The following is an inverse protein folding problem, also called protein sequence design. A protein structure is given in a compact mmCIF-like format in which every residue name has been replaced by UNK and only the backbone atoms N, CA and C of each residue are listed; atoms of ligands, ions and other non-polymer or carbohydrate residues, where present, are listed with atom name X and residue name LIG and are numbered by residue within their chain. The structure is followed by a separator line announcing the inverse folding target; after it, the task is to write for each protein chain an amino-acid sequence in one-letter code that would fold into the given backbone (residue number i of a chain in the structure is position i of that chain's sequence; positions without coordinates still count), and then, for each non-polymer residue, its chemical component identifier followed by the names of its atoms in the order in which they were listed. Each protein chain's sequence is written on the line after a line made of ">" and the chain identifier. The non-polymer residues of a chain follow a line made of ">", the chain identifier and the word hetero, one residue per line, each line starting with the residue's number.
data_IF_324010138510
#
_entry.id   IF_324010138510
#
_cell.length_a   1.000
_cell.length_b   1.000
_cell.length_c   1.000
_cell.angle_alpha   90.00
_cell.angle_beta   90.00
_cell.angle_gamma   90.00
#
_symmetry.space_group_name_H-M   'P 1'
#
loop_
_entity.id
_entity.type
_entity.pdbx_description
1 polymer ?
#
# COMPACT_ATOMS: atom_id res chain seq x y z
N UNK A 1 14.66 -67.74 21.01
CA UNK A 1 13.87 -67.90 21.63
C UNK A 1 13.35 -67.34 22.35
N UNK A 2 13.03 -65.80 22.32
CA UNK A 2 12.17 -65.45 21.22
C UNK A 2 11.45 -63.78 22.30
N UNK A 3 11.78 -63.25 22.22
CA UNK A 3 11.42 -62.25 22.98
C UNK A 3 11.04 -60.81 21.83
N UNK A 4 9.18 -61.02 21.69
CA UNK A 4 8.63 -60.37 20.63
C UNK A 4 8.78 -58.51 20.71
N UNK A 5 9.69 -58.29 20.32
CA UNK A 5 9.21 -56.63 19.99
C UNK A 5 8.00 -56.19 19.57
N UNK A 6 6.76 -56.05 20.64
CA UNK A 6 5.48 -55.69 20.16
C UNK A 6 6.08 -54.18 20.27
N UNK A 7 4.85 -53.50 18.80
CA UNK A 7 4.65 -52.11 19.17
C UNK A 7 4.43 -51.23 20.56
N UNK A 8 5.10 -50.41 20.70
CA UNK A 8 4.15 -49.03 21.73
C UNK A 8 3.26 -48.89 21.30
N UNK A 9 1.99 -49.25 21.78
CA UNK A 9 0.47 -48.05 21.17
C UNK A 9 0.76 -46.53 20.80
N UNK A 10 0.69 -46.21 19.95
CA UNK A 10 0.98 -44.68 19.29
C UNK A 10 -0.51 -44.37 20.03
N UNK A 11 -0.36 -43.44 21.11
CA UNK A 11 -1.93 -42.91 21.26
C UNK A 11 -1.86 -41.52 20.07
N UNK A 12 -2.24 -41.88 18.96
CA UNK A 12 -3.16 -41.11 17.69
C UNK A 12 -4.65 -41.07 18.60
N UNK A 13 -5.04 -40.42 19.58
CA UNK A 13 -6.21 -39.37 19.74
C UNK A 13 -6.45 -38.02 20.58
N UNK A 14 -4.88 -37.59 20.91
CA UNK A 14 -4.78 -36.29 21.52
C UNK A 14 -6.40 -34.86 20.36
N UNK A 15 -7.47 -36.02 20.59
CA UNK A 15 -8.58 -34.72 20.70
C UNK A 15 -8.78 -33.89 21.31
N UNK A 16 -8.18 -32.33 20.44
CA UNK A 16 -8.08 -31.45 20.65
C UNK A 16 -9.48 -30.81 21.39
N UNK A 17 -10.07 -31.46 22.75
CA UNK A 17 -10.84 -30.68 23.41
C UNK A 17 -10.97 -29.17 23.01
N UNK A 18 -11.52 -28.79 21.48
CA UNK A 18 -12.15 -27.39 21.89
C UNK A 18 -13.45 -27.39 22.75
N UNK A 19 -13.18 -26.81 23.88
CA UNK A 19 -14.08 -26.65 25.34
C UNK A 19 -14.20 -25.12 24.94
N UNK A 20 -14.61 -24.87 23.29
CA UNK A 20 -15.41 -23.45 23.76
C UNK A 20 -16.43 -23.88 23.76
N UNK A 21 -17.48 -23.49 24.88
CA UNK A 21 -18.75 -23.12 24.70
C UNK A 21 -19.40 -22.27 23.79
N UNK A 22 -19.63 -23.79 22.54
CA UNK A 22 -20.61 -23.02 21.37
C UNK A 22 -21.73 -22.52 22.15
N UNK A 23 -21.98 -21.38 21.48
CA UNK A 23 -23.38 -20.70 21.73
C UNK A 23 -24.29 -21.99 21.70
N UNK A 24 -24.83 -22.72 22.56
CA UNK A 24 -26.20 -23.72 22.56
C UNK A 24 -27.37 -22.41 21.92
N UNK A 25 -28.40 -22.49 21.39
CA UNK A 25 -29.27 -21.67 20.97
C UNK A 25 -30.23 -21.62 22.48
N UNK A 26 -30.28 -20.95 23.26
CA UNK A 26 -31.23 -20.59 24.47
C UNK A 26 -32.30 -21.11 24.29
N UNK A 27 -33.29 -21.62 23.27
CA UNK A 27 -34.46 -22.17 22.57
C UNK A 27 -34.65 -22.66 21.20
N UNK A 28 -35.83 -23.46 20.81
CA UNK A 28 -35.69 -24.03 19.28
C UNK A 28 -36.06 -22.89 18.63
N UNK A 29 -36.31 -21.71 18.80
CA UNK A 29 -36.97 -20.44 17.85
C UNK A 29 -35.86 -19.72 17.40
N UNK A 30 -34.60 -19.93 18.09
CA UNK A 30 -33.28 -18.98 18.35
C UNK A 30 -32.42 -19.81 17.08
N UNK A 31 -32.70 -21.56 17.65
CA UNK A 31 -32.00 -21.98 16.49
C UNK A 31 -32.73 -22.00 14.84
N UNK A 32 -34.01 -21.65 15.10
CA UNK A 32 -34.54 -21.40 13.61
C UNK A 32 -34.26 -20.09 13.15
N UNK A 33 -34.44 -19.17 13.95
CA UNK A 33 -33.33 -17.70 13.31
C UNK A 33 -32.09 -17.55 13.00
N UNK A 34 -31.46 -18.45 13.70
CA UNK A 34 -29.55 -18.49 12.67
C UNK A 34 -29.94 -19.65 12.06
N UNK A 35 -30.51 -20.57 11.41
CA UNK A 35 -30.86 -21.15 10.69
C UNK A 35 -31.39 -20.71 9.25
N UNK A 36 -32.13 -19.55 9.92
CA UNK A 36 -32.84 -18.58 8.45
C UNK A 36 -31.70 -17.52 8.03
N UNK A 37 -30.79 -16.88 9.04
CA UNK A 37 -29.76 -16.06 8.80
C UNK A 37 -28.59 -16.05 8.13
N UNK A 38 -28.21 -17.55 8.25
CA UNK A 38 -27.39 -18.32 7.26
C UNK A 38 -27.46 -17.88 5.97
N UNK A 39 -28.60 -18.23 5.16
CA UNK A 39 -28.63 -18.14 3.62
C UNK A 39 -28.69 -16.33 3.22
N UNK A 40 -28.74 -15.44 4.45
CA UNK A 40 -29.19 -14.19 4.02
C UNK A 40 -27.89 -13.76 4.30
N UNK A 41 -26.58 -14.73 5.27
CA UNK A 41 -25.15 -13.72 5.46
C UNK A 41 -24.49 -14.38 4.44
N UNK A 42 -24.61 -15.09 3.99
CA UNK A 42 -24.14 -16.02 2.43
C UNK A 42 -24.55 -15.33 1.44
N UNK A 43 -25.92 -15.18 0.89
CA UNK A 43 -26.19 -13.64 -0.05
C UNK A 43 -25.57 -12.28 0.11
N UNK A 44 -25.56 -11.92 1.07
CA UNK A 44 -24.75 -10.69 1.25
C UNK A 44 -23.39 -10.50 1.25
N UNK A 45 -22.51 -11.89 1.74
CA UNK A 45 -21.08 -11.81 1.22
C UNK A 45 -20.68 -12.33 0.03
N UNK A 46 -21.70 -12.74 -0.90
CA UNK A 46 -21.65 -12.87 -2.23
C UNK A 46 -21.87 -11.51 -3.07
N UNK A 47 -23.11 -10.74 -2.30
CA UNK A 47 -22.80 -9.29 -3.15
C UNK A 47 -21.91 -8.34 -2.66
N UNK A 48 -21.46 -8.26 -1.48
CA UNK A 48 -20.22 -7.67 -1.18
C UNK A 48 -18.74 -8.17 -2.16
N UNK A 49 -18.51 -9.27 -2.52
CA UNK A 49 -17.44 -9.68 -3.00
C UNK A 49 -17.88 -9.02 -4.79
N UNK A 50 -18.89 -9.08 -5.05
CA UNK A 50 -19.19 -8.93 -6.29
C UNK A 50 -19.27 -7.53 -6.64
N UNK A 51 -19.55 -6.56 -5.82
CA UNK A 51 -19.25 -5.00 -5.52
C UNK A 51 -19.16 -4.35 -4.89
N UNK A 52 -18.09 -5.14 -4.06
CA UNK A 52 -17.41 -3.91 -3.18
C UNK A 52 -15.73 -3.28 -4.08
N UNK A 53 -15.40 -4.06 -4.78
CA UNK A 53 -14.14 -3.90 -5.70
C UNK A 53 -14.43 -2.53 -6.29
N UNK A 54 -15.94 -2.62 -6.66
CA UNK A 54 -15.90 -1.75 -8.16
C UNK A 54 -16.65 -0.30 -7.35
N UNK A 55 -17.37 -0.23 -6.46
CA UNK A 55 -17.45 0.77 -4.92
C UNK A 55 -15.98 0.99 -4.59
N UNK A 56 -15.36 0.61 -4.58
CA UNK A 56 -13.97 1.29 -4.22
C UNK A 56 -13.35 2.09 -5.48
N UNK A 57 -13.36 1.32 -6.69
CA UNK A 57 -12.35 2.11 -7.53
C UNK A 57 -13.51 3.24 -8.25
N UNK A 58 -15.01 3.06 -8.31
CA UNK A 58 -15.50 3.87 -8.46
C UNK A 58 -15.54 5.88 -7.39
N UNK A 59 -15.02 5.21 -6.38
CA UNK A 59 -14.84 6.33 -5.19
C UNK A 59 -13.62 6.44 -5.10
N UNK A 60 -12.32 5.80 -5.55
CA UNK A 60 -11.20 6.41 -5.68
C UNK A 60 -11.27 7.18 -6.90
N UNK A 61 -12.04 6.67 -8.08
CA UNK A 61 -11.34 7.89 -9.62
C UNK A 61 -12.53 9.17 -9.06
N UNK A 62 -13.45 9.06 -8.60
CA UNK A 62 -14.46 10.35 -7.87
C UNK A 62 -13.23 11.04 -7.05
N UNK A 63 -12.77 10.80 -5.43
CA UNK A 63 -11.22 11.18 -5.26
C UNK A 63 -10.56 12.10 -5.92
N UNK A 64 -10.01 11.14 -6.64
CA UNK A 64 -8.68 11.55 -7.96
C UNK A 64 -9.52 12.54 -8.96
N UNK A 65 -10.58 12.53 -9.10
CA UNK A 65 -11.06 13.45 -10.18
C UNK A 65 -11.42 14.94 -9.30
N UNK A 66 -11.71 15.01 -8.29
CA UNK A 66 -11.93 15.99 -7.18
C UNK A 66 -10.58 16.65 -7.19
N UNK A 67 -9.77 15.83 -6.62
CA UNK A 67 -8.63 15.85 -5.93
C UNK A 67 -7.34 16.09 -7.12
N UNK A 68 -7.67 16.67 -8.73
CA UNK A 68 -6.11 16.83 -9.22
C UNK A 68 -5.16 17.58 -8.98
N UNK A 69 -4.09 16.49 -8.77
CA UNK A 69 -2.80 17.50 -8.03
C UNK A 69 -2.77 18.55 -9.07
N UNK A 70 -2.44 19.82 -9.06
CA UNK A 70 -2.12 20.95 -9.70
C UNK A 70 -0.49 20.52 -9.82
N UNK A 71 -0.34 19.41 -10.27
CA UNK A 71 1.73 19.15 -10.49
C UNK A 71 1.95 20.21 -11.73
N UNK A 72 2.72 21.79 -10.86
CA UNK A 72 3.24 22.59 -11.43
C UNK A 72 3.83 21.86 -12.94
N UNK A 73 3.77 22.23 -13.66
CA UNK A 73 4.40 21.27 -15.41
C UNK A 73 4.34 20.56 -16.21
N UNK A 74 3.20 19.70 -16.21
CA UNK A 74 2.93 19.17 -16.96
C UNK A 74 1.50 19.34 -18.05
N UNK A 75 1.80 20.59 -19.10
CA UNK A 75 0.89 20.60 -20.09
C UNK A 75 0.44 19.30 -21.07
N UNK A 76 -0.47 19.31 -20.79
CA UNK A 76 -1.14 17.82 -22.17
C UNK A 76 -0.39 18.23 -23.52
N UNK A 77 1.06 18.00 -24.13
CA UNK A 77 1.30 17.92 -25.52
C UNK A 77 0.01 16.96 -26.31
N UNK A 78 -0.62 17.59 -27.35
CA UNK A 78 -1.07 16.80 -28.60
C UNK A 78 -0.16 15.71 -28.80
N UNK A 79 -0.90 14.57 -28.79
CA UNK A 79 -0.39 13.05 -29.10
C UNK A 79 -0.84 13.07 -31.00
N UNK A 80 -0.62 13.89 -31.68
CA UNK A 80 -0.52 13.84 -33.14
C UNK A 80 0.85 12.64 -33.55
N UNK A 81 0.20 11.43 -33.58
CA UNK A 81 0.94 10.79 -34.00
C UNK A 81 1.25 10.97 -36.09
N UNK A 82 2.40 11.53 -35.49
CA UNK A 82 3.21 11.77 -36.48
C UNK A 82 4.17 11.05 -37.18
N UNK A 83 4.03 9.84 -37.95
CA UNK A 83 5.40 9.27 -38.57
C UNK A 83 5.59 9.83 -39.83
N UNK A 84 6.82 9.61 -39.51
CA UNK A 84 7.73 10.40 -40.61
C UNK A 84 8.44 9.18 -41.22
N UNK A 85 8.09 8.26 -42.63
CA UNK A 85 8.76 7.67 -43.60
C UNK A 85 8.83 8.60 -44.49
N UNK A 86 9.35 9.78 -44.39
CA UNK A 86 9.59 10.81 -45.30
C UNK A 86 11.24 11.10 -45.90
N UNK A 87 12.21 10.02 -46.28
CA UNK A 87 13.65 10.65 -46.46
C UNK A 87 13.51 11.69 -47.72
N UNK A 88 13.80 12.31 -47.17
CA UNK A 88 14.80 14.05 -47.58
C UNK A 88 16.18 13.79 -47.39
N UNK A 89 16.29 13.78 -49.14
CA UNK A 89 18.20 13.69 -49.36
C UNK A 89 18.33 15.02 -49.63
N UNK A 90 19.58 15.61 -48.73
CA UNK A 90 20.86 16.40 -49.18
C UNK A 90 19.97 17.37 -49.08
N UNK A 91 20.36 18.98 -48.17
CA UNK A 91 21.15 19.99 -48.69
C UNK A 91 22.35 20.35 -47.69
N UNK A 92 23.41 20.57 -48.62
CA UNK A 92 24.71 21.00 -47.88
C UNK A 92 24.50 22.30 -46.88
N UNK A 93 25.79 23.17 -46.04
CA UNK A 93 25.72 24.33 -46.00
C UNK A 93 25.99 24.67 -44.79
N UNK A 94 26.77 24.42 -44.00
CA UNK A 94 27.27 25.48 -42.97
C UNK A 94 26.38 26.80 -42.12
N UNK A 95 25.91 26.40 -40.89
CA UNK A 95 25.53 27.24 -39.78
C UNK A 95 25.51 26.60 -38.41
N UNK A 96 26.02 25.76 -38.26
CA UNK A 96 25.73 24.59 -36.88
C UNK A 96 26.37 24.41 -36.25
N UNK A 97 26.89 25.56 -35.56
CA UNK A 97 27.72 26.04 -34.10
C UNK A 97 26.70 27.10 -33.18
N UNK A 98 25.32 27.75 -33.78
CA UNK A 98 24.65 28.54 -32.77
C UNK A 98 23.24 27.40 -31.79
N UNK A 99 22.90 26.69 -33.22
CA UNK A 99 21.94 25.58 -32.31
C UNK A 99 22.37 24.65 -31.30
N UNK A 100 23.70 24.52 -31.14
CA UNK A 100 24.01 23.86 -30.23
C UNK A 100 24.60 24.31 -29.07
N UNK A 101 24.78 25.47 -29.31
CA UNK A 101 25.36 26.57 -27.38
C UNK A 101 23.81 26.51 -27.53
N UNK A 102 22.90 26.73 -27.65
CA UNK A 102 21.76 27.17 -27.35
C UNK A 102 21.15 26.00 -26.77
N UNK A 103 21.02 24.90 -27.16
CA UNK A 103 20.38 23.39 -26.34
C UNK A 103 21.87 23.18 -24.93
N UNK A 104 22.58 23.38 -25.04
CA UNK A 104 23.86 23.01 -23.85
C UNK A 104 23.29 24.06 -22.79
N UNK A 105 23.09 25.41 -23.10
CA UNK A 105 22.51 26.41 -22.40
C UNK A 105 21.10 25.91 -21.52
N UNK A 106 20.25 26.18 -22.82
CA UNK A 106 19.02 25.22 -21.91
C UNK A 106 18.81 24.21 -21.12
N UNK A 107 19.46 22.63 -21.30
CA UNK A 107 20.23 21.83 -20.74
C UNK A 107 20.69 22.27 -19.33
N UNK A 108 21.87 23.51 -19.09
CA UNK A 108 22.11 23.70 -18.19
C UNK A 108 21.19 24.14 -16.91
N UNK A 109 20.32 25.07 -17.60
CA UNK A 109 19.20 25.87 -16.70
C UNK A 109 18.84 24.58 -16.39
N UNK A 110 17.87 23.63 -17.52
CA UNK A 110 17.10 22.77 -16.45
C UNK A 110 17.57 22.43 -15.28
N UNK A 111 18.77 21.74 -15.56
CA UNK A 111 19.74 20.83 -14.65
C UNK A 111 19.71 21.86 -13.60
N UNK A 112 19.96 22.80 -12.83
CA UNK A 112 20.27 24.21 -11.94
C UNK A 112 18.70 24.00 -11.53
N UNK A 113 17.87 24.00 -12.43
CA UNK A 113 16.37 23.96 -11.76
C UNK A 113 15.89 22.93 -11.49
N UNK A 114 16.22 21.69 -11.68
CA UNK A 114 15.73 20.33 -11.27
C UNK A 114 16.55 20.26 -9.74
N UNK A 115 18.16 21.30 -9.85
CA UNK A 115 19.07 20.42 -8.64
C UNK A 115 18.15 21.37 -7.21
N UNK A 116 18.29 22.72 -7.80
CA UNK A 116 17.19 23.60 -6.58
C UNK A 116 15.87 22.79 -6.15
N UNK A 117 15.24 22.48 -7.27
CA UNK A 117 13.62 21.47 -6.99
C UNK A 117 14.12 20.67 -5.84
N UNK A 118 14.83 19.62 -6.10
CA UNK A 118 15.71 18.63 -5.48
C UNK A 118 16.15 19.27 -3.84
N UNK A 119 16.87 19.83 -3.86
CA UNK A 119 17.33 20.71 -2.60
C UNK A 119 16.25 21.19 -1.28
N UNK A 120 15.26 21.92 -2.19
CA UNK A 120 13.82 22.37 -1.56
C UNK A 120 12.87 20.83 -1.30
N UNK A 121 13.06 20.24 -1.56
CA UNK A 121 12.39 18.93 -1.36
C UNK A 121 12.87 18.00 -0.13
N UNK A 122 14.45 18.09 -0.42
CA UNK A 122 15.22 17.30 0.80
C UNK A 122 15.00 18.54 2.18
N UNK A 123 15.34 19.73 1.88
CA UNK A 123 15.01 20.55 3.72
C UNK A 123 13.51 20.10 3.82
N UNK A 124 12.50 19.77 3.09
CA UNK A 124 11.43 19.43 3.92
C UNK A 124 11.38 18.09 4.44
N UNK A 125 12.02 17.40 3.93
CA UNK A 125 12.05 15.86 4.53
C UNK A 125 12.77 16.00 5.55
N UNK A 126 14.21 16.53 5.80
CA UNK A 126 15.39 16.59 6.57
C UNK A 126 13.98 17.52 7.77
N UNK A 127 13.96 18.68 7.29
CA UNK A 127 12.79 18.90 8.52
C UNK A 127 12.02 18.27 9.16
N UNK A 128 11.12 17.81 8.78
CA UNK A 128 10.44 16.04 9.35
C UNK A 128 10.69 15.11 9.46
N UNK A 129 11.80 15.13 9.25
CA UNK A 129 12.77 13.70 10.05
C UNK A 129 13.43 14.25 11.39
N UNK A 130 13.71 15.28 11.67
CA UNK A 130 13.94 16.03 12.82
C UNK A 130 13.00 16.73 13.60
N UNK A 131 11.92 16.44 13.37
CA UNK A 131 10.46 16.51 14.11
C UNK A 131 9.86 15.06 14.46
N UNK A 132 10.10 14.27 14.05
CA UNK A 132 9.60 12.40 13.69
C UNK A 132 10.85 11.87 15.08
N UNK A 133 12.07 12.49 14.95
CA UNK A 133 12.79 12.48 15.89
C UNK A 133 12.77 12.69 17.69
N UNK A 134 12.69 13.93 17.31
CA UNK A 134 12.05 14.88 18.53
C UNK A 134 10.78 14.42 19.27
N UNK A 135 9.61 13.67 18.31
CA UNK A 135 8.91 12.82 19.18
C UNK A 135 8.92 12.11 19.72
N UNK A 136 9.75 11.16 19.03
CA UNK A 136 10.24 9.81 19.68
C UNK A 136 11.33 9.98 21.03
N UNK A 137 12.08 10.63 20.78
CA UNK A 137 12.57 11.33 22.28
C UNK A 137 12.03 11.50 23.22
N UNK A 138 10.91 12.37 23.10
CA UNK A 138 9.58 12.85 24.03
C UNK A 138 8.99 11.61 24.44
N UNK A 139 8.72 10.55 23.75
CA UNK A 139 7.87 9.59 23.59
C UNK A 139 8.83 8.37 24.56
N UNK A 140 9.78 8.49 24.56
CA UNK A 140 11.38 7.33 25.26
C UNK A 140 11.40 7.65 26.55
N UNK A 141 11.82 9.34 26.54
CA UNK A 141 11.62 9.72 28.24
C UNK A 141 10.54 9.78 28.74
N UNK A 142 9.13 9.95 28.54
CA UNK A 142 7.99 9.37 29.36
C UNK A 142 7.91 7.71 29.43
N UNK A 143 8.47 8.08 30.62
CA UNK A 143 8.29 6.86 31.40
C UNK A 143 6.68 6.45 31.59
N UNK A 144 5.89 6.67 30.25
CA UNK A 144 4.62 6.64 30.16
C UNK A 144 4.00 5.37 30.93
N UNK A 145 2.81 5.81 31.61
CA UNK A 145 1.92 4.14 31.89
C UNK A 145 1.55 3.27 30.92
N UNK A 146 3.10 2.53 30.57
CA UNK A 146 2.66 1.78 29.66
C UNK A 146 1.68 0.94 30.32
N UNK A 147 0.44 0.22 29.86
CA UNK A 147 -0.56 -0.65 30.23
C UNK A 147 0.59 -2.15 30.85
N UNK A 148 0.20 -2.53 31.59
CA UNK A 148 0.96 -3.63 32.30
C UNK A 148 1.17 -5.46 30.85
N UNK A 149 0.03 -5.40 30.52
CA UNK A 149 -0.44 -6.46 29.94
C UNK A 149 0.87 -5.65 28.39
N UNK A 150 1.02 -4.82 28.05
CA UNK A 150 2.26 -4.66 27.11
C UNK A 150 3.71 -4.12 27.56
N UNK A 151 4.15 -3.95 28.61
CA UNK A 151 5.13 -4.44 29.07
C UNK A 151 6.01 -5.96 29.02
N UNK A 152 6.91 -5.30 28.53
CA UNK A 152 8.08 -7.04 28.54
C UNK A 152 8.50 -7.77 30.02
N UNK A 153 7.92 -8.51 29.97
CA UNK A 153 7.86 -9.47 31.42
C UNK A 153 9.48 -9.62 30.66
N UNK A 154 10.31 -8.99 32.27
CA UNK A 154 11.91 -10.15 32.45
C UNK A 154 11.76 -11.32 33.25
N UNK A 155 12.22 -12.32 32.85
CA UNK A 155 12.77 -13.47 33.47
C UNK A 155 13.31 -13.42 34.10
N UNK A 156 13.91 -13.28 35.03
CA UNK A 156 15.44 -13.30 35.94
C UNK A 156 15.87 -14.72 36.28
#
# INVERSE_FOLDING_TARGET
>A
MGLSNGPCPVDTDAVIRCSGSEPQPESKEDLEELESDLPKMAQKILEYRATLQDELKATLATVLSVQRPILPGMDPGPSEERNPDSRQVESSSENSMADGEKRTTEKIVLVEDKVSANVTALQIVLKRLRECISRMEKLDSCNGIIHPAFRKIKNS
#
